data_IF_464854689803
#
_entry.id   IF_464854689803
#
_cell.length_a   1.000
_cell.length_b   1.000
_cell.length_c   1.000
_cell.angle_alpha   90.00
_cell.angle_beta   90.00
_cell.angle_gamma   90.00
#
_symmetry.space_group_name_H-M   'P 1'
#
loop_
_entity.id
_entity.type
_entity.pdbx_description
1 polymer ?
#
# COMPACT_ATOMS: atom_id res chain seq x y z
N UNK A 1 6.22 2.77 14.29
CA UNK A 1 5.16 2.35 13.76
C UNK A 1 5.11 1.78 12.44
N UNK A 2 4.87 0.67 11.90
CA UNK A 2 4.97 0.14 10.53
C UNK A 2 4.05 0.39 9.69
N UNK A 3 4.34 1.16 8.87
CA UNK A 3 2.96 1.98 7.45
C UNK A 3 3.16 1.55 6.08
N UNK A 4 2.39 0.88 6.15
CA UNK A 4 2.22 0.65 3.91
C UNK A 4 0.96 1.46 3.86
N UNK A 5 1.91 2.20 2.63
CA UNK A 5 1.06 3.47 1.26
C UNK A 5 0.70 2.64 0.24
N UNK A 6 -0.47 2.45 -0.14
CA UNK A 6 -1.37 1.90 -1.53
C UNK A 6 -1.54 3.55 -2.44
N UNK A 7 -0.75 3.34 -3.32
CA UNK A 7 -1.58 4.37 -3.80
C UNK A 7 -0.83 4.65 -5.17
N UNK A 8 -1.49 4.94 -6.68
CA UNK A 8 -1.13 4.78 -7.97
C UNK A 8 0.29 5.73 -8.54
N UNK A 9 -0.39 6.47 -7.70
CA UNK A 9 1.17 8.11 -8.23
C UNK A 9 1.92 7.88 -7.16
N UNK A 10 2.83 7.80 -7.57
CA UNK A 10 4.17 7.74 -6.54
C UNK A 10 4.58 8.97 -6.24
N UNK A 11 4.40 10.12 -6.53
CA UNK A 11 4.44 11.70 -6.03
C UNK A 11 3.71 11.97 -4.83
N UNK A 12 2.49 11.52 -5.09
CA UNK A 12 1.48 11.69 -3.88
C UNK A 12 2.05 10.77 -3.16
N UNK A 13 2.47 9.55 -2.94
CA UNK A 13 2.84 8.43 -2.05
C UNK A 13 4.12 9.17 -1.15
N UNK A 14 4.78 9.96 -2.46
CA UNK A 14 5.88 10.34 -1.38
C UNK A 14 5.76 11.64 -0.25
N UNK A 15 4.65 12.39 -0.83
CA UNK A 15 4.32 13.69 -0.18
C UNK A 15 3.43 13.40 1.01
N UNK A 16 2.42 12.08 0.94
CA UNK A 16 1.59 11.43 2.19
C UNK A 16 2.82 10.91 2.82
N UNK A 17 4.20 10.25 3.09
CA UNK A 17 5.09 9.52 3.40
C UNK A 17 5.94 10.72 3.96
N UNK A 18 6.04 11.97 3.16
CA UNK A 18 6.42 13.33 4.13
C UNK A 18 5.97 13.67 5.13
N UNK A 19 4.61 13.87 4.99
CA UNK A 19 3.42 14.22 5.86
C UNK A 19 3.71 13.17 7.16
N UNK A 20 3.49 12.14 7.02
CA UNK A 20 3.67 11.40 8.50
C UNK A 20 4.77 11.36 9.00
N UNK A 21 5.66 11.47 7.84
CA UNK A 21 7.20 11.83 9.14
C UNK A 21 7.37 12.80 9.37
N UNK A 22 6.66 13.95 9.05
CA UNK A 22 6.59 15.57 9.79
C UNK A 22 6.36 15.12 11.06
N UNK A 23 4.78 14.53 11.26
CA UNK A 23 3.33 14.54 12.33
C UNK A 23 4.29 13.16 12.95
N UNK A 24 4.70 12.29 12.59
CA UNK A 24 5.38 11.20 13.45
C UNK A 24 6.96 10.80 13.00
N UNK A 25 8.15 11.00 13.49
CA UNK A 25 9.38 10.39 12.73
C UNK A 25 9.63 9.66 13.15
N UNK A 26 8.82 8.92 14.23
CA UNK A 26 9.53 7.09 14.47
C UNK A 26 8.51 6.76 13.66
N UNK A 27 7.52 7.29 12.72
CA UNK A 27 7.31 5.81 11.49
C UNK A 27 8.16 5.38 11.17
N UNK A 28 8.28 4.12 10.76
CA UNK A 28 8.36 3.23 9.22
C UNK A 28 7.37 3.09 8.15
N UNK A 29 8.18 3.48 7.53
CA UNK A 29 7.11 3.05 5.90
C UNK A 29 7.92 2.04 5.28
N UNK A 30 7.39 0.75 5.40
CA UNK A 30 7.21 -0.09 4.85
C UNK A 30 7.88 -0.39 3.34
N UNK A 31 6.95 0.38 2.90
CA UNK A 31 6.46 0.22 1.20
C UNK A 31 5.70 1.15 1.01
N UNK A 32 5.60 1.46 -0.19
CA UNK A 32 4.51 2.17 -1.19
C UNK A 32 4.53 1.58 -2.53
N UNK A 33 3.08 1.16 -2.46
CA UNK A 33 2.75 0.01 -3.39
C UNK A 33 1.85 1.25 -4.67
N UNK A 34 1.71 0.73 -5.78
CA UNK A 34 1.35 1.41 -6.86
C UNK A 34 -0.29 0.75 -7.57
N UNK A 35 -0.56 -0.27 -6.86
CA UNK A 35 -1.69 -1.28 -7.45
C UNK A 35 -2.16 -2.25 -6.17
N UNK A 36 -3.65 -2.62 -6.13
CA UNK A 36 -4.18 -3.83 -5.07
C UNK A 36 -3.50 -5.22 -5.65
N UNK A 37 -3.09 -5.84 -7.09
CA UNK A 37 -2.29 -6.52 -7.25
C UNK A 37 -1.18 -6.71 -6.21
N UNK A 38 -0.17 -5.79 -6.11
CA UNK A 38 0.95 -5.35 -5.37
C UNK A 38 0.79 -5.33 -3.88
N UNK A 39 -0.10 -5.05 -3.49
CA UNK A 39 -0.61 -4.76 -1.91
C UNK A 39 -0.59 -5.95 -1.90
N UNK A 40 -2.03 -6.59 -2.41
CA UNK A 40 -2.24 -8.23 -2.20
C UNK A 40 -1.16 -9.16 -1.96
N UNK A 41 -0.16 -9.46 -2.93
CA UNK A 41 1.01 -9.37 -2.92
C UNK A 41 1.88 -9.64 -1.89
N UNK A 42 2.17 -8.29 -1.59
CA UNK A 42 3.19 -7.91 -0.37
C UNK A 42 2.77 -8.21 1.15
N UNK A 43 1.46 -8.19 1.06
CA UNK A 43 0.93 -8.92 2.53
C UNK A 43 0.85 -10.16 2.43
N UNK A 44 0.92 -11.15 1.76
CA UNK A 44 1.14 -12.64 1.81
C UNK A 44 2.81 -12.99 1.87
N UNK A 45 3.09 -11.88 1.62
CA UNK A 45 4.79 -12.14 1.68
C UNK A 45 5.86 -11.54 3.26
N UNK A 46 4.74 -10.72 3.74
CA UNK A 46 5.70 -9.45 4.91
C UNK A 46 4.55 -9.67 6.33
N UNK A 47 4.93 -9.60 7.06
CA UNK A 47 4.16 -9.30 8.31
C UNK A 47 3.47 -8.06 8.53
N UNK A 48 2.11 -8.31 8.48
CA UNK A 48 1.01 -7.11 8.71
C UNK A 48 1.68 -5.69 9.25
N UNK A 49 1.26 -4.60 8.47
CA UNK A 49 1.47 -3.25 9.47
C UNK A 49 0.76 -2.69 10.33
N UNK A 50 1.27 -1.86 11.06
CA UNK A 50 0.20 -1.05 12.24
C UNK A 50 -1.02 -0.30 11.44
N UNK A 51 -0.63 0.16 10.57
CA UNK A 51 -1.34 1.25 9.49
C UNK A 51 -1.13 0.86 8.10
N UNK A 52 -2.17 1.23 7.05
CA UNK A 52 -2.05 0.88 5.91
C UNK A 52 -3.07 2.24 5.29
N UNK A 53 -2.25 3.37 4.79
CA UNK A 53 -3.32 3.87 3.79
C UNK A 53 -3.40 3.40 2.63
N UNK A 54 -4.29 3.73 1.82
CA UNK A 54 -4.88 3.46 0.61
C UNK A 54 -5.58 4.48 0.17
N UNK A 55 -5.33 4.56 -1.51
CA UNK A 55 -6.34 5.81 -2.15
C UNK A 55 -7.31 4.84 -2.77
N UNK A 56 -8.82 5.02 -2.53
CA UNK A 56 -10.35 4.88 -2.66
C UNK A 56 -9.99 4.91 -4.20
N UNK A 57 -9.53 5.54 -5.27
CA UNK A 57 -9.57 5.43 -6.52
C UNK A 57 -8.92 4.62 -7.20
N UNK A 58 -8.09 3.62 -6.60
CA UNK A 58 -7.18 2.52 -6.71
C UNK A 58 -8.00 1.62 -7.62
N UNK A 59 -8.14 1.34 -8.91
CA UNK A 59 -9.20 0.63 -9.57
C UNK A 59 -8.99 -1.13 -9.17
N UNK A 60 -10.16 -1.15 -9.08
CA UNK A 60 -10.64 -2.78 -8.74
C UNK A 60 -10.11 -3.78 -8.95
N UNK A 61 -8.96 -4.55 -9.23
CA UNK A 61 -8.53 -5.89 -9.54
C UNK A 61 -9.70 -6.82 -9.89
N UNK A 62 -9.87 -7.09 -11.19
CA UNK A 62 -11.22 -7.93 -11.37
C UNK A 62 -10.15 -9.24 -11.28
N UNK A 63 -10.57 -10.18 -10.41
CA UNK A 63 -10.17 -11.32 -10.36
C UNK A 63 -10.64 -12.42 -10.71
N UNK A 64 -10.28 -12.56 -12.11
CA UNK A 64 -11.81 -13.83 -12.67
C UNK A 64 -10.49 -14.86 -12.65
N UNK A 65 -11.65 -15.85 -11.62
CA UNK A 65 -10.83 -17.00 -11.04
C UNK A 65 -11.31 -18.18 -12.33
N UNK A 66 -10.32 -18.28 -13.20
CA UNK A 66 -10.27 -19.25 -14.37
C UNK A 66 -10.04 -20.44 -13.63
N UNK A 67 -11.33 -21.44 -13.54
CA UNK A 67 -11.57 -22.65 -13.07
C UNK A 67 -11.35 -23.22 -14.38
N UNK A 68 -10.24 -23.67 -14.75
CA UNK A 68 -10.35 -24.87 -16.25
C UNK A 68 -10.51 -25.81 -15.54
N UNK A 69 -11.52 -27.00 -15.52
CA UNK A 69 -11.49 -28.32 -15.88
C UNK A 69 -10.63 -28.53 -17.33
#
# INVERSE_FOLDING_TARGET
MKVVIVEDEQLAADALAAIVKKLRPQTEILAKLGSVEEAAEWFTLHQAPDLIFCDIHLQMATVSRFSGR
#
